data_IF_518933730224
#
_entry.id   IF_518933730224
#
_cell.length_a   1.000
_cell.length_b   1.000
_cell.length_c   1.000
_cell.angle_alpha   90.00
_cell.angle_beta   90.00
_cell.angle_gamma   90.00
#
_symmetry.space_group_name_H-M   'P 1'
#
loop_
_entity.id
_entity.type
_entity.pdbx_description
1 polymer ?
#
# COMPACT_ATOMS: atom_id res chain seq x y z
N UNK A 1 -19.86 -11.10 -9.56
CA UNK A 1 -18.68 -9.82 -9.92
C UNK A 1 -17.19 -10.56 -9.12
N UNK A 2 -16.09 -10.40 -9.79
CA UNK A 2 -15.26 -11.22 -9.56
C UNK A 2 -14.38 -9.73 -8.78
N UNK A 3 -13.74 -10.34 -8.06
CA UNK A 3 -13.25 -9.28 -6.38
C UNK A 3 -12.13 -8.31 -7.33
N UNK A 4 -11.38 -8.72 -8.63
CA UNK A 4 -10.37 -8.17 -9.17
C UNK A 4 -10.91 -7.24 -9.99
N UNK A 5 -11.86 -7.19 -10.70
CA UNK A 5 -13.25 -6.44 -11.25
C UNK A 5 -13.42 -5.24 -10.44
N UNK A 6 -13.70 -5.73 -9.07
CA UNK A 6 -14.56 -4.76 -8.62
C UNK A 6 -13.28 -3.57 -7.75
N UNK A 7 -12.02 -4.12 -7.86
CA UNK A 7 -10.87 -3.37 -6.76
C UNK A 7 -10.90 -2.59 -8.83
N UNK A 8 -10.46 -2.73 -10.22
CA UNK A 8 -10.39 -2.48 -11.51
C UNK A 8 -11.51 -1.09 -11.29
N UNK A 9 -12.98 -1.72 -10.86
CA UNK A 9 -13.95 -0.31 -11.10
C UNK A 9 -13.74 0.68 -10.38
N UNK A 10 -13.31 0.47 -9.55
CA UNK A 10 -13.78 1.32 -8.11
C UNK A 10 -12.10 1.84 -8.04
N UNK A 11 -11.30 1.51 -8.84
CA UNK A 11 -10.20 2.74 -8.72
C UNK A 11 -10.10 3.64 -10.09
N UNK A 12 -10.73 2.95 -11.10
CA UNK A 12 -11.07 4.08 -12.06
C UNK A 12 -11.92 4.80 -11.63
N UNK A 13 -13.27 4.69 -10.68
CA UNK A 13 -14.22 5.69 -10.56
C UNK A 13 -13.20 6.51 -9.81
N UNK A 14 -12.68 6.28 -8.72
CA UNK A 14 -12.06 6.96 -7.82
C UNK A 14 -10.89 7.72 -8.48
N UNK A 15 -10.19 7.55 -9.69
CA UNK A 15 -8.89 8.01 -10.39
C UNK A 15 -9.56 8.96 -10.97
N UNK A 16 -10.62 8.88 -11.68
CA UNK A 16 -11.79 9.89 -12.86
C UNK A 16 -11.93 10.97 -11.88
N UNK A 17 -12.74 10.65 -10.54
CA UNK A 17 -12.99 12.06 -9.26
C UNK A 17 -11.70 12.83 -9.52
N UNK A 18 -10.50 12.12 -8.84
CA UNK A 18 -9.61 12.91 -8.72
C UNK A 18 -9.01 13.52 -9.46
N UNK A 19 -9.35 13.17 -10.78
CA UNK A 19 -8.55 14.58 -11.78
C UNK A 19 -9.55 15.84 -11.72
N UNK A 20 -10.46 15.98 -11.62
CA UNK A 20 -11.67 16.94 -11.07
C UNK A 20 -11.53 17.53 -10.04
N UNK A 21 -10.61 16.76 -9.06
CA UNK A 21 -10.30 17.66 -7.53
C UNK A 21 -9.40 18.53 -7.52
N UNK A 22 -8.78 19.58 -8.49
CA UNK A 22 -7.74 19.54 -8.21
C UNK A 22 -7.09 21.32 -7.23
N UNK A 23 -7.99 21.25 -6.08
CA UNK A 23 -7.66 22.58 -5.08
C UNK A 23 -7.08 22.26 -4.00
N UNK A 24 -7.25 21.02 -2.95
CA UNK A 24 -6.83 20.24 -1.40
C UNK A 24 -5.66 19.56 -1.62
N UNK A 25 -6.16 18.46 -2.19
CA UNK A 25 -5.41 17.17 -2.19
C UNK A 25 -5.14 16.50 -3.99
N UNK A 26 -3.93 17.69 -4.45
CA UNK A 26 -3.65 17.29 -5.71
C UNK A 26 -2.50 15.96 -5.62
N UNK A 27 -1.80 15.43 -4.35
CA UNK A 27 -0.91 14.36 -4.42
C UNK A 27 -2.26 12.95 -4.62
N UNK A 28 -3.49 13.04 -4.18
CA UNK A 28 -4.10 12.11 -4.34
C UNK A 28 -4.08 11.14 -5.38
N UNK A 29 -4.12 12.32 -6.57
CA UNK A 29 -4.49 11.46 -7.82
C UNK A 29 -2.88 10.87 -8.12
N UNK A 30 -2.09 10.85 -7.86
CA UNK A 30 -0.22 10.17 -7.98
C UNK A 30 -0.41 9.34 -6.88
N UNK A 31 -1.06 9.13 -5.52
CA UNK A 31 -0.81 8.38 -4.54
C UNK A 31 -1.98 7.24 -4.87
N UNK A 32 -3.08 7.37 -5.35
CA UNK A 32 -4.00 6.33 -6.20
C UNK A 32 -3.45 5.55 -6.70
N UNK A 33 -3.17 6.22 -8.21
CA UNK A 33 -2.20 5.06 -9.29
C UNK A 33 -1.16 4.38 -8.60
N UNK A 34 0.19 5.05 -7.59
CA UNK A 34 0.95 4.63 -7.11
C UNK A 34 0.40 3.21 -5.87
N UNK A 35 -1.16 3.26 -5.55
CA UNK A 35 -1.37 2.36 -4.52
C UNK A 35 -1.98 1.16 -5.12
N UNK A 36 -2.36 1.41 -6.34
CA UNK A 36 -3.04 0.47 -7.42
C UNK A 36 -2.00 -0.25 -8.11
N UNK A 37 -0.83 0.17 -8.48
CA UNK A 37 0.44 -0.17 -9.51
C UNK A 37 0.93 -2.25 -8.86
N UNK A 38 0.55 -2.02 -7.70
CA UNK A 38 1.55 -3.33 -6.64
C UNK A 38 0.63 -4.73 -7.13
N UNK A 39 -1.43 -4.16 -6.70
CA UNK A 39 -2.42 -4.81 -7.28
C UNK A 39 -1.96 -5.89 -8.84
N UNK A 40 -1.99 -4.86 -9.70
CA UNK A 40 -1.65 -5.32 -10.79
C UNK A 40 -0.26 -6.32 -10.73
N UNK A 41 0.83 -5.95 -10.17
CA UNK A 41 2.09 -6.68 -10.31
C UNK A 41 1.43 -7.90 -9.48
N UNK A 42 1.00 -7.94 -8.43
CA UNK A 42 1.07 -8.97 -7.70
C UNK A 42 0.52 -10.18 -8.37
N UNK A 43 -1.10 -9.93 -9.48
CA UNK A 43 -1.54 -10.68 -10.37
C UNK A 43 -0.44 -12.04 -11.45
N UNK A 44 0.10 -10.30 -11.84
CA UNK A 44 1.28 -10.81 -12.59
C UNK A 44 2.66 -12.11 -12.06
N UNK A 45 2.36 -12.21 -10.56
CA UNK A 45 3.59 -12.93 -9.93
C UNK A 45 3.82 -14.33 -10.17
N UNK A 46 2.21 -14.67 -10.62
CA UNK A 46 2.10 -15.86 -10.62
C UNK A 46 3.08 -16.56 -12.52
N UNK A 47 2.80 -15.42 -13.54
CA UNK A 47 3.30 -15.48 -14.71
C UNK A 47 5.07 -15.71 -14.67
N UNK A 48 5.46 -14.84 -13.74
CA UNK A 48 6.45 -14.73 -14.07
C UNK A 48 7.93 -15.54 -12.98
N UNK A 49 6.77 -16.62 -12.38
CA UNK A 49 7.07 -17.78 -11.78
C UNK A 49 7.92 -18.57 -12.23
N UNK A 50 9.17 -18.78 -11.63
CA UNK A 50 10.19 -19.67 -12.46
C UNK A 50 10.12 -21.00 -12.84
N UNK A 51 9.76 -21.68 -13.84
CA UNK A 51 10.07 -23.27 -14.45
C UNK A 51 11.21 -23.64 -14.85
N UNK A 52 12.41 -22.93 -14.81
CA UNK A 52 13.55 -23.10 -15.51
C UNK A 52 14.35 -22.41 -14.59
N UNK A 53 15.72 -22.63 -14.40
CA UNK A 53 16.59 -22.23 -13.96
C UNK A 53 17.33 -20.97 -14.32
N UNK A 54 17.41 -20.68 -15.46
CA UNK A 54 17.50 -19.42 -16.37
C UNK A 54 16.48 -17.95 -16.05
N UNK A 55 15.00 -18.47 -16.04
CA UNK A 55 13.72 -17.74 -15.60
C UNK A 55 14.18 -16.81 -14.16
N UNK A 56 14.72 -17.57 -13.07
CA UNK A 56 14.89 -17.12 -11.67
C UNK A 56 15.65 -15.66 -11.96
N UNK A 57 16.89 -15.05 -12.92
CA UNK A 57 17.00 -13.64 -12.36
C UNK A 57 15.63 -12.94 -13.32
N UNK A 58 14.94 -12.89 -13.55
CA UNK A 58 14.15 -12.14 -14.39
C UNK A 58 12.45 -12.31 -12.99
N UNK A 59 12.57 -13.23 -12.45
CA UNK A 59 11.22 -13.66 -11.48
C UNK A 59 12.09 -12.63 -10.38
N UNK A 60 13.17 -13.15 -9.88
CA UNK A 60 14.17 -11.80 -8.65
C UNK A 60 14.04 -10.49 -8.98
N UNK A 61 14.40 -9.41 -9.81
CA UNK A 61 13.99 -8.71 -11.00
C UNK A 61 12.04 -7.99 -10.33
N UNK A 62 11.65 -9.35 -11.21
CA UNK A 62 10.39 -8.74 -10.85
C UNK A 62 9.54 -8.14 -9.49
N UNK A 63 9.93 -9.51 -8.62
CA UNK A 63 9.85 -9.54 -7.19
C UNK A 63 10.35 -8.00 -6.54
N UNK A 64 11.98 -7.95 -6.84
CA UNK A 64 12.07 -7.02 -6.30
C UNK A 64 11.40 -5.46 -6.52
N UNK A 65 11.23 -5.16 -7.52
CA UNK A 65 10.05 -4.12 -8.34
C UNK A 65 8.69 -4.33 -7.43
N UNK A 66 7.93 -5.39 -7.39
CA UNK A 66 7.03 -5.18 -6.60
C UNK A 66 7.17 -4.85 -5.08
N UNK A 67 8.21 -5.85 -4.83
CA UNK A 67 8.25 -5.35 -3.19
C UNK A 67 8.91 -3.74 -3.03
N UNK A 68 9.38 -2.90 -4.10
CA UNK A 68 9.60 -1.59 -3.93
C UNK A 68 8.16 -0.67 -4.14
N UNK A 69 7.45 -1.18 -4.49
CA UNK A 69 6.39 -0.84 -5.06
C UNK A 69 4.73 -1.01 -3.91
N UNK A 70 4.97 -1.59 -3.35
CA UNK A 70 3.89 -2.37 -2.24
C UNK A 70 3.77 -1.50 -1.62
N UNK A 71 4.68 -0.58 -0.36
CA UNK A 71 4.15 0.36 0.43
C UNK A 71 3.65 1.61 -0.13
N UNK A 72 3.71 1.59 -1.75
CA UNK A 72 2.63 3.02 -2.09
C UNK A 72 1.12 2.31 -1.68
N UNK A 73 0.58 1.13 -1.78
CA UNK A 73 -0.69 0.69 -1.35
C UNK A 73 -0.83 1.10 -0.31
N UNK A 74 -0.43 1.04 1.14
CA UNK A 74 -0.69 0.94 2.45
C UNK A 74 -0.50 2.24 3.10
N UNK A 75 0.84 2.49 2.49
CA UNK A 75 0.87 4.51 2.44
C UNK A 75 -0.14 5.45 2.34
N UNK A 76 -1.17 5.20 1.48
CA UNK A 76 -2.42 5.47 1.56
C UNK A 76 -3.29 5.74 2.39
N UNK A 77 -3.41 4.35 3.25
CA UNK A 77 -3.88 4.74 4.63
C UNK A 77 -3.36 5.52 5.29
N UNK A 78 -2.10 5.96 5.77
CA UNK A 78 -1.30 6.93 6.44
C UNK A 78 -1.74 8.70 5.84
N UNK A 79 -2.50 8.32 4.42
CA UNK A 79 -2.98 9.97 4.40
C UNK A 79 -4.08 10.44 5.01
N UNK A 80 -4.89 9.45 5.65
CA UNK A 80 -5.64 10.14 6.86
C UNK A 80 -5.24 11.40 7.87
N UNK A 81 -3.88 11.09 7.85
CA UNK A 81 -3.46 12.49 8.80
C UNK A 81 -3.59 13.87 7.94
N UNK A 82 -3.61 13.82 6.87
CA UNK A 82 -4.29 14.94 6.24
C UNK A 82 -5.57 15.81 6.35
N UNK A 83 -6.33 14.87 7.48
CA UNK A 83 -7.42 15.13 7.77
C UNK A 83 -7.40 16.30 8.57
N UNK A 84 -6.30 16.70 9.70
CA UNK A 84 -5.58 17.58 10.57
C UNK A 84 -5.73 19.10 9.54
N UNK A 85 -5.62 19.81 8.73
CA UNK A 85 -5.48 20.06 8.17
C UNK A 85 -7.41 20.81 8.17
N UNK A 86 -8.38 20.40 8.66
CA UNK A 86 -9.62 20.84 9.01
C UNK A 86 -9.99 20.95 10.75
N UNK A 87 -10.62 21.66 10.81
CA UNK A 87 -11.06 21.90 12.27
C UNK A 87 -12.22 21.13 12.57
N UNK A 88 -13.50 20.38 12.13
CA UNK A 88 -14.44 19.59 11.90
C UNK A 88 -15.11 19.84 13.50
N UNK A 89 -15.14 21.30 12.86
CA UNK A 89 -16.27 22.31 14.62
C UNK A 89 -17.56 21.66 14.31
N UNK A 90 -18.19 20.62 15.24
CA UNK A 90 -19.82 20.14 14.93
C UNK A 90 -20.64 21.82 15.72
N UNK A 91 -20.24 22.27 16.82
CA UNK A 91 -20.69 23.14 17.04
C UNK A 91 -21.13 24.05 15.98
N UNK A 92 -20.43 24.32 14.89
CA UNK A 92 -20.26 25.62 14.49
C UNK A 92 -21.60 25.14 12.83
N UNK A 93 -21.85 23.74 12.57
CA UNK A 93 -23.11 23.16 12.24
C UNK A 93 -22.57 22.31 11.11
N UNK A 94 -22.95 22.10 9.82
CA UNK A 94 -22.76 20.88 8.74
C UNK A 94 -22.22 21.72 7.81
N UNK A 95 -20.19 21.42 7.57
CA UNK A 95 -19.69 22.21 6.50
C UNK A 95 -19.53 20.81 6.00
N UNK A 96 -19.83 21.12 4.30
CA UNK A 96 -20.03 20.68 3.28
C UNK A 96 -18.60 20.14 2.89
N UNK A 97 -17.76 21.56 2.82
CA UNK A 97 -16.77 21.24 2.25
C UNK A 97 -15.65 20.56 3.11
N UNK A 98 -15.51 20.40 4.39
CA UNK A 98 -14.76 19.12 5.09
C UNK A 98 -15.23 17.85 5.15
N UNK A 99 -16.76 17.69 4.80
CA UNK A 99 -17.02 16.49 4.51
C UNK A 99 -16.37 15.43 3.56
N UNK A 100 -17.03 16.07 2.65
CA UNK A 100 -16.12 16.29 0.75
C UNK A 100 -14.90 15.28 1.02
N UNK A 101 -13.92 16.34 1.73
CA UNK A 101 -12.59 15.89 1.89
C UNK A 101 -12.74 14.65 2.35
N UNK A 102 -13.17 14.64 3.72
CA UNK A 102 -12.88 13.46 4.52
C UNK A 102 -13.81 12.28 3.84
N UNK A 103 -14.94 12.33 2.86
CA UNK A 103 -15.33 11.24 2.33
C UNK A 103 -14.27 10.67 1.03
N UNK A 104 -13.74 11.68 0.43
CA UNK A 104 -12.45 11.66 -0.37
C UNK A 104 -11.65 10.75 -0.33
N UNK A 105 -11.28 11.13 1.21
CA UNK A 105 -9.91 10.38 1.66
C UNK A 105 -10.15 8.78 2.40
N UNK A 106 -11.28 8.98 2.90
CA UNK A 106 -12.01 7.89 3.09
C UNK A 106 -12.01 6.76 2.12
N UNK A 107 -12.69 6.78 0.82
CA UNK A 107 -12.69 5.97 0.05
C UNK A 107 -11.62 5.37 -0.39
N UNK A 108 -10.04 6.53 -0.79
CA UNK A 108 -9.17 6.46 -1.21
C UNK A 108 -8.45 5.04 -0.04
N UNK A 109 -8.73 4.99 1.17
CA UNK A 109 -8.29 4.52 2.36
C UNK A 109 -9.09 3.11 1.74
N UNK A 110 -10.10 2.67 1.64
CA UNK A 110 -10.87 1.57 1.09
C UNK A 110 -10.46 0.94 0.09
N UNK A 111 -10.02 1.59 -0.97
CA UNK A 111 -9.51 1.27 -1.81
C UNK A 111 -8.35 0.30 -1.15
N UNK A 112 -7.34 1.30 -0.84
CA UNK A 112 -5.90 0.77 -0.52
C UNK A 112 -6.17 -0.35 0.31
N UNK A 113 -7.12 -0.75 1.60
CA UNK A 113 -7.31 -1.67 1.65
C UNK A 113 -7.66 -3.02 1.16
N UNK A 114 -8.93 -2.63 0.36
CA UNK A 114 -9.65 -3.37 -0.73
C UNK A 114 -8.03 -4.51 -1.34
N UNK A 115 -7.42 -3.43 -2.19
CA UNK A 115 -6.08 -3.87 -2.53
C UNK A 115 -5.51 -5.46 -1.95
N UNK A 116 -4.92 -4.09 -0.99
CA UNK A 116 -3.93 -4.71 0.06
C UNK A 116 -4.01 -6.04 0.40
N UNK A 117 -6.13 -6.46 0.93
CA UNK A 117 -6.30 -8.13 1.15
C UNK A 117 -5.84 -8.55 -0.62
N UNK A 118 -6.57 -8.21 -1.32
CA UNK A 118 -6.42 -9.02 -2.95
C UNK A 118 -4.86 -9.58 -2.64
N UNK A 119 -3.90 -8.24 -2.61
CA UNK A 119 -2.59 -8.75 -2.91
C UNK A 119 -2.09 -9.91 -1.48
N UNK A 120 -2.57 -9.55 -0.57
CA UNK A 120 -1.69 -10.81 0.51
C UNK A 120 -2.75 -12.13 -0.17
N UNK A 121 -3.72 -12.34 -0.50
CA UNK A 121 -4.60 -13.29 -1.06
C UNK A 121 -3.71 -13.94 -2.09
N UNK A 122 -3.18 -13.43 -3.14
CA UNK A 122 -2.70 -13.91 -4.11
C UNK A 122 -1.11 -14.44 -3.68
N UNK A 123 -0.32 -13.88 -2.83
CA UNK A 123 0.66 -14.02 -2.30
C UNK A 123 0.88 -15.48 -0.92
N UNK A 124 -0.74 -15.28 -0.51
CA UNK A 124 -0.96 -17.01 0.61
C UNK A 124 -1.28 -17.97 -0.56
N UNK A 125 -1.82 -17.85 -2.19
CA UNK A 125 -1.31 -18.99 -2.83
C UNK A 125 -0.61 -19.06 -3.89
N UNK A 126 0.20 -18.14 -3.83
CA UNK A 126 1.77 -17.97 -4.78
C UNK A 126 2.12 -19.38 -4.86
N UNK A 127 2.87 -19.94 -3.86
CA UNK A 127 3.57 -21.38 -3.96
C UNK A 127 2.37 -22.49 -3.33
N UNK A 128 3.31 -23.66 -3.85
CA UNK A 128 2.26 -25.34 -3.17
C UNK A 128 2.96 -25.32 -1.72
N UNK A 129 3.46 -24.52 -0.61
CA UNK A 129 3.53 -24.73 0.36
C UNK A 129 3.07 -23.87 1.56
N UNK A 130 2.28 -23.84 1.86
CA UNK A 130 1.07 -22.76 2.72
C UNK A 130 1.66 -21.84 3.48
N UNK A 131 2.74 -23.03 4.62
CA UNK A 131 3.70 -22.55 5.41
C UNK A 131 4.79 -21.31 4.67
N UNK A 132 5.46 -21.62 3.86
CA UNK A 132 6.21 -20.50 2.91
C UNK A 132 5.11 -19.43 2.72
N UNK A 133 4.14 -19.60 2.36
CA UNK A 133 3.21 -18.49 1.71
C UNK A 133 3.20 -17.06 2.83
N UNK A 134 2.68 -17.90 4.30
CA UNK A 134 2.47 -17.24 5.54
C UNK A 134 3.97 -16.00 6.20
N UNK A 135 4.88 -17.20 5.68
CA UNK A 135 6.51 -16.30 5.85
C UNK A 135 6.30 -15.11 5.08
N UNK A 136 6.17 -15.12 3.70
CA UNK A 136 6.07 -14.20 2.98
C UNK A 136 5.44 -13.02 3.43
N UNK A 137 4.42 -13.53 3.19
CA UNK A 137 3.35 -12.24 3.39
C UNK A 137 3.61 -11.45 5.47
N UNK A 138 4.49 -12.51 5.68
CA UNK A 138 4.98 -11.73 7.12
C UNK A 138 5.91 -10.33 7.20
N UNK A 139 7.07 -11.41 6.28
CA UNK A 139 8.05 -10.57 5.62
C UNK A 139 7.95 -9.29 5.08
N UNK A 140 6.81 -9.56 3.82
CA UNK A 140 6.05 -8.27 3.45
C UNK A 140 5.41 -7.40 4.20
N UNK A 141 4.83 -7.71 5.36
CA UNK A 141 4.11 -6.41 6.36
C UNK A 141 5.01 -5.68 6.84
N UNK A 142 6.14 -6.23 6.99
CA UNK A 142 7.84 -5.89 7.99
C UNK A 142 8.11 -4.74 6.90
N UNK A 143 8.68 -5.35 5.57
CA UNK A 143 8.92 -4.44 4.45
C UNK A 143 7.95 -3.10 4.31
N UNK A 144 6.83 -3.72 4.28
CA UNK A 144 5.85 -2.42 4.03
C UNK A 144 5.85 -1.57 4.76
N UNK A 145 5.54 -1.78 6.13
CA UNK A 145 5.65 -0.84 7.22
C UNK A 145 6.68 0.20 7.29
N UNK A 146 7.73 -0.61 7.28
CA UNK A 146 9.26 0.32 6.90
C UNK A 146 9.48 1.24 5.58
N UNK A 147 8.84 0.31 4.24
CA UNK A 147 8.57 1.84 3.49
C UNK A 147 7.91 2.63 3.79
N UNK A 148 6.43 2.53 4.49
CA UNK A 148 5.96 3.86 4.31
C UNK A 148 6.62 4.60 5.54
N UNK A 149 7.54 4.37 6.44
CA UNK A 149 8.63 4.72 7.23
C UNK A 149 9.36 5.63 6.60
N UNK A 150 10.03 5.24 5.42
CA UNK A 150 10.88 6.09 4.49
C UNK A 150 10.44 6.98 3.60
N UNK A 151 9.35 6.49 2.96
CA UNK A 151 8.31 7.44 2.40
C UNK A 151 8.32 8.69 3.28
N UNK A 152 7.27 8.56 4.60
CA UNK A 152 6.61 9.42 5.21
C UNK A 152 7.60 10.63 6.06
N UNK A 153 8.69 9.72 6.51
CA UNK A 153 9.08 10.52 7.44
C UNK A 153 10.60 11.08 7.08
N UNK A 154 11.16 10.54 6.08
CA UNK A 154 13.01 10.72 5.20
C UNK A 154 12.26 11.58 4.11
N UNK A 155 11.42 10.85 3.44
CA UNK A 155 10.83 11.44 2.20
C UNK A 155 11.79 10.86 1.06
N UNK A 156 12.06 10.04 0.75
CA UNK A 156 13.00 9.35 0.27
C UNK A 156 12.19 8.88 -0.75
N UNK A 157 12.24 9.88 -2.05
CA UNK A 157 11.59 9.20 -3.07
C UNK A 157 12.69 7.96 -4.11
N UNK A 158 11.85 7.05 -4.82
CA UNK A 158 12.59 5.60 -5.50
C UNK A 158 13.53 6.31 -6.11
N UNK A 159 13.83 7.40 -6.92
CA UNK A 159 14.82 8.21 -7.45
C UNK A 159 15.84 8.43 -6.82
N UNK A 160 15.70 8.85 -5.91
CA UNK A 160 17.03 9.12 -4.92
C UNK A 160 17.94 7.83 -4.67
N UNK A 161 17.47 6.84 -5.12
CA UNK A 161 18.02 5.78 -4.31
C UNK A 161 19.12 5.39 -5.94
N UNK A 162 19.02 6.04 -6.90
CA UNK A 162 19.16 5.98 -8.00
C UNK A 162 20.37 6.66 -8.03
N UNK A 163 20.33 7.72 -7.39
CA UNK A 163 21.13 9.36 -7.74
C UNK A 163 22.40 9.26 -6.53
N UNK A 164 21.99 8.85 -5.46
CA UNK A 164 23.13 8.56 -4.09
C UNK A 164 22.35 7.33 -3.39
N UNK A 165 23.07 6.58 -3.81
CA UNK A 165 23.15 5.23 -3.02
C UNK A 165 23.66 5.27 -1.60
N UNK A 166 24.61 5.38 -1.30
CA UNK A 166 25.44 5.32 -0.16
C UNK A 166 24.71 6.45 0.87
N UNK A 167 24.12 7.75 0.18
CA UNK A 167 23.79 8.78 1.08
C UNK A 167 22.32 7.80 1.93
N UNK A 168 21.60 7.57 0.58
CA UNK A 168 20.66 7.23 1.18
C UNK A 168 20.51 5.82 2.31
N UNK A 169 21.84 5.15 2.02
CA UNK A 169 21.66 4.02 2.80
C UNK A 169 22.22 4.60 4.11
N UNK A 170 23.25 5.38 4.54
CA UNK A 170 23.46 6.05 5.66
C UNK A 170 22.51 6.45 6.52
N UNK A 171 21.80 7.57 5.78
CA UNK A 171 20.55 7.93 6.10
C UNK A 171 18.98 7.27 6.94
N UNK A 172 18.84 6.07 5.89
CA UNK A 172 18.06 4.95 6.61
C UNK A 172 18.60 4.15 8.02
N UNK A 173 20.03 4.21 7.59
CA UNK A 173 20.77 3.03 8.94
C UNK A 173 20.67 4.37 10.18
N UNK A 174 20.63 5.69 10.07
CA UNK A 174 20.78 6.41 11.35
C UNK A 174 19.77 6.59 11.69
N UNK A 175 18.59 6.24 10.82
CA UNK A 175 17.09 6.36 11.35
C UNK A 175 15.97 5.28 11.71
N UNK A 176 17.03 3.70 11.73
CA UNK A 176 16.93 2.98 12.92
C UNK A 176 16.89 3.36 13.95
N UNK A 177 15.64 3.78 14.68
CA UNK A 177 15.18 4.27 16.64
C UNK A 177 14.64 2.74 17.17
N UNK A 178 14.08 2.63 18.39
CA UNK A 178 13.15 2.43 18.78
C UNK A 178 12.06 2.68 18.30
N UNK A 179 11.33 4.44 17.71
CA UNK A 179 10.54 4.82 17.55
C UNK A 179 10.32 3.96 15.93
N UNK A 180 11.25 4.02 15.38
CA UNK A 180 10.85 3.58 13.83
C UNK A 180 10.40 1.88 13.81
N UNK A 181 10.73 1.52 15.26
CA UNK A 181 10.53 -0.12 15.33
C UNK A 181 9.20 -0.14 15.59
N UNK A 182 9.02 0.82 16.74
CA UNK A 182 7.55 0.46 17.36
C UNK A 182 6.78 1.61 15.92
N UNK A 183 6.82 2.32 15.23
CA UNK A 183 5.71 2.51 14.30
C UNK A 183 5.80 1.28 12.95
N UNK A 184 6.74 0.58 13.01
CA UNK A 184 6.76 -0.15 11.68
C UNK A 184 5.93 -1.66 12.60
N UNK A 185 5.98 -1.58 13.70
CA UNK A 185 5.13 -2.87 14.69
C UNK A 185 3.56 -2.25 14.53
N UNK A 186 3.36 -1.25 14.52
CA UNK A 186 2.06 -0.29 14.15
C UNK A 186 1.44 -0.72 13.08
N UNK A 187 2.33 -0.67 11.91
CA UNK A 187 1.94 -0.56 10.53
C UNK A 187 1.63 -2.44 10.05
N UNK A 188 2.39 -2.90 11.04
CA UNK A 188 2.36 -4.50 11.09
C UNK A 188 1.06 -5.09 11.25
N UNK A 189 0.46 -4.66 12.84
CA UNK A 189 -0.36 -4.74 13.51
C UNK A 189 -1.98 -4.58 12.58
N UNK A 190 -1.89 -3.27 11.97
CA UNK A 190 -3.07 -2.72 11.40
C UNK A 190 -3.30 -3.92 9.55
N UNK A 191 -2.43 -4.46 9.40
CA UNK A 191 -1.97 -4.94 8.06
C UNK A 191 -2.74 -6.30 8.54
N UNK A 192 -2.09 -7.10 9.45
CA UNK A 192 -2.59 -7.93 10.06
C UNK A 192 -3.87 -8.38 10.63
N UNK A 193 -4.60 -7.28 11.25
CA UNK A 193 -5.64 -6.72 11.58
C UNK A 193 -7.15 -7.06 10.27
N UNK A 194 -6.09 -6.22 8.85
CA UNK A 194 -6.97 -6.25 7.63
C UNK A 194 -6.85 -7.25 7.10
N UNK A 195 -6.09 -8.42 7.13
CA UNK A 195 -5.62 -9.54 6.63
C UNK A 195 -7.26 -10.51 7.49
N UNK A 196 -6.76 -10.40 8.69
CA UNK A 196 -8.00 -11.32 9.30
C UNK A 196 -9.51 -10.94 8.98
N UNK A 197 -9.82 -9.78 8.68
CA UNK A 197 -10.92 -9.72 8.61
C UNK A 197 -11.49 -9.51 7.31
N UNK A 198 -10.46 -9.82 6.13
CA UNK A 198 -10.46 -10.50 4.85
C UNK A 198 -10.70 -11.61 4.76
N UNK A 199 -10.05 -12.39 5.82
CA UNK A 199 -9.96 -13.99 6.11
C UNK A 199 -11.57 -14.12 6.28
N UNK A 200 -11.99 -13.11 7.58
CA UNK A 200 -13.03 -14.01 8.35
C UNK A 200 -14.55 -13.33 7.07
N UNK A 201 -14.43 -12.21 6.32
CA UNK A 201 -15.36 -12.18 5.57
C UNK A 201 -15.30 -13.67 4.33
N UNK A 202 -14.62 -14.11 4.35
CA UNK A 202 -14.09 -15.05 2.98
C UNK A 202 -14.98 -16.84 3.37
N UNK A 203 -14.55 -16.63 4.54
CA UNK A 203 -14.92 -18.23 5.33
C UNK A 203 -16.41 -18.48 5.37
N UNK A 204 -16.86 -18.51 4.71
CA UNK A 204 -18.55 -18.26 4.73
C UNK A 204 -19.17 -18.89 3.03
N UNK A 205 -18.23 -19.65 2.69
CA UNK A 205 -18.33 -20.51 1.57
C UNK A 205 -18.30 -21.78 1.45
#
# INVERSE_FOLDING_TARGET
MNSRYIARIYFLVLFIASLFENKIYQFMTLNLFLAYIPFELSLLLRLFKPNKKYEWPLFVIYSFIFVLLLPNTFYMVTDLIHLNQFQFNFYAGLNLFEWKYFTYLLLGVFLAIYVMILIYFEILTLTSHPWLNRIIVVILMFLNGFGIYIGRFLRLHSVCFFNEPIRVLNHILKSLTIDTAIFVCFMVMMQAAILLFGKGVRLKK
#
